data_IF_092695895831
#
_entry.id   IF_092695895831
#
_cell.length_a   1.000
_cell.length_b   1.000
_cell.length_c   1.000
_cell.angle_alpha   90.00
_cell.angle_beta   90.00
_cell.angle_gamma   90.00
#
_symmetry.space_group_name_H-M   'P 1'
#
loop_
_entity.id
_entity.type
_entity.pdbx_description
1 polymer ?
#
# COMPACT_ATOMS: atom_id res chain seq x y z
N UNK A 1 23.73 -27.62 34.30
CA UNK A 1 23.38 -26.20 33.59
C UNK A 1 22.59 -26.75 32.65
N UNK A 2 21.32 -26.51 32.00
CA UNK A 2 20.71 -25.36 31.66
C UNK A 2 21.67 -24.32 30.45
N UNK A 3 20.65 -24.54 29.05
CA UNK A 3 19.22 -25.05 28.11
C UNK A 3 19.92 -24.47 26.83
N UNK A 4 19.24 -25.27 26.23
CA UNK A 4 19.17 -25.10 24.87
C UNK A 4 18.39 -24.22 23.81
N UNK A 5 18.53 -23.28 22.80
CA UNK A 5 17.79 -22.61 22.05
C UNK A 5 18.20 -23.05 20.57
N UNK A 6 17.08 -23.88 20.44
CA UNK A 6 16.54 -24.34 18.88
C UNK A 6 15.62 -22.69 18.34
N UNK A 7 15.78 -21.89 17.57
CA UNK A 7 15.23 -20.88 17.34
C UNK A 7 13.91 -21.77 16.03
N UNK A 8 12.93 -22.33 16.47
CA UNK A 8 11.87 -22.60 15.64
C UNK A 8 11.13 -21.57 14.79
N UNK A 9 11.18 -21.23 14.00
CA UNK A 9 10.27 -20.16 13.11
C UNK A 9 9.04 -20.72 13.40
N UNK A 10 8.04 -19.73 14.53
CA UNK A 10 6.67 -19.94 14.69
C UNK A 10 6.03 -19.31 13.56
N UNK A 11 5.09 -20.07 12.77
CA UNK A 11 4.30 -19.33 12.07
C UNK A 11 2.87 -19.01 12.86
N UNK A 12 2.82 -17.81 12.34
CA UNK A 12 1.69 -17.59 13.64
C UNK A 12 0.17 -17.59 12.96
N UNK A 13 -0.30 -18.76 13.49
CA UNK A 13 -1.71 -18.95 13.30
C UNK A 13 -2.76 -17.99 13.83
N UNK A 14 -3.64 -17.68 13.22
CA UNK A 14 -4.61 -16.29 13.20
C UNK A 14 -5.65 -17.13 14.28
N UNK A 15 -5.69 -16.87 15.91
CA UNK A 15 -7.14 -17.23 16.47
C UNK A 15 -8.64 -16.34 15.81
N UNK A 16 -9.58 -16.85 15.57
CA UNK A 16 -10.30 -16.11 15.58
C UNK A 16 -11.28 -15.76 16.14
N UNK A 17 -12.41 -14.78 16.48
CA UNK A 17 -13.23 -14.26 16.65
C UNK A 17 -13.50 -13.49 18.16
N UNK A 18 -13.55 -12.40 17.73
CA UNK A 18 -14.50 -10.93 18.03
C UNK A 18 -14.08 -9.47 17.31
N UNK A 19 -15.15 -9.50 15.83
CA UNK A 19 -14.08 -8.67 15.06
C UNK A 19 -15.66 -8.04 14.22
N UNK A 20 -16.82 -8.27 14.68
CA UNK A 20 -18.32 -7.42 14.10
C UNK A 20 -18.42 -6.04 14.78
N UNK A 21 -17.60 -5.59 15.49
CA UNK A 21 -18.01 -4.21 16.19
C UNK A 21 -17.00 -3.31 15.57
N UNK A 22 -16.03 -3.96 15.06
CA UNK A 22 -14.37 -2.33 14.65
C UNK A 22 -14.84 -1.98 13.12
N UNK A 23 -15.41 -2.95 12.23
CA UNK A 23 -15.51 -2.41 10.96
C UNK A 23 -16.31 -1.40 10.53
N UNK A 24 -17.15 -1.26 11.58
CA UNK A 24 -18.67 -0.30 11.22
C UNK A 24 -18.13 0.92 11.06
N UNK A 25 -17.63 1.39 12.19
CA UNK A 25 -16.85 2.48 12.97
C UNK A 25 -15.78 3.20 11.77
N UNK A 26 -14.79 2.09 11.22
CA UNK A 26 -13.70 2.05 10.52
C UNK A 26 -14.32 3.04 8.83
N UNK A 27 -15.83 2.02 8.98
CA UNK A 27 -16.96 2.41 7.69
C UNK A 27 -17.28 3.39 7.13
N UNK A 28 -17.95 4.20 8.21
CA UNK A 28 -18.38 5.35 8.59
C UNK A 28 -17.41 6.28 8.39
N UNK A 29 -16.37 6.43 9.04
CA UNK A 29 -15.04 7.08 9.02
C UNK A 29 -14.37 7.65 7.55
N UNK A 30 -14.05 6.10 7.10
CA UNK A 30 -13.64 6.19 5.84
C UNK A 30 -14.63 6.96 4.57
N UNK A 31 -16.24 6.74 4.86
CA UNK A 31 -16.78 7.49 3.61
C UNK A 31 -16.67 9.04 3.76
N UNK A 32 -16.88 9.12 5.12
CA UNK A 32 -16.60 10.95 5.56
C UNK A 32 -15.49 11.62 4.98
N UNK A 33 -14.30 10.89 5.12
CA UNK A 33 -13.02 11.10 4.23
C UNK A 33 -13.29 11.30 2.98
N UNK A 34 -13.23 10.03 2.13
CA UNK A 34 -13.70 9.93 1.22
C UNK A 34 -14.53 11.31 0.40
N UNK A 35 -15.38 11.56 0.92
CA UNK A 35 -16.46 12.55 0.64
C UNK A 35 -15.43 14.24 0.64
N UNK A 36 -14.88 13.93 1.71
CA UNK A 36 -14.23 15.87 1.88
C UNK A 36 -12.76 15.50 0.71
N UNK A 37 -11.92 14.29 0.44
CA UNK A 37 -10.69 14.36 -0.86
C UNK A 37 -11.55 13.98 -1.86
N UNK A 38 -12.55 13.75 -2.37
CA UNK A 38 -13.10 13.63 -3.66
C UNK A 38 -13.16 15.45 -4.62
N UNK A 39 -13.50 16.01 -3.60
CA UNK A 39 -13.26 17.52 -4.32
C UNK A 39 -11.81 17.72 -4.70
N UNK A 40 -10.63 17.47 -4.42
CA UNK A 40 -9.59 17.44 -4.98
C UNK A 40 -8.72 16.83 -5.84
N UNK A 41 -9.58 15.32 -6.38
CA UNK A 41 -9.39 14.74 -7.62
C UNK A 41 -9.02 15.25 -8.88
N UNK A 42 -10.17 16.00 -9.21
CA UNK A 42 -10.08 17.19 -9.78
C UNK A 42 -9.01 18.22 -10.43
N UNK A 43 -8.13 18.52 -9.50
CA UNK A 43 -7.16 19.27 -9.40
C UNK A 43 -6.02 18.31 -9.79
N UNK A 44 -5.64 17.06 -9.37
CA UNK A 44 -4.63 16.13 -9.23
C UNK A 44 -5.02 15.45 -10.82
N UNK A 45 -5.96 15.21 -11.22
CA UNK A 45 -6.10 14.59 -12.86
C UNK A 45 -6.14 15.69 -13.78
N UNK A 46 -6.23 16.93 -13.84
CA UNK A 46 -5.79 18.03 -14.53
C UNK A 46 -4.07 18.43 -14.81
N UNK A 47 -3.55 17.94 -13.49
CA UNK A 47 -2.14 18.05 -13.31
C UNK A 47 -0.88 17.29 -14.06
N UNK A 48 -1.95 15.73 -13.63
CA UNK A 48 -1.27 14.61 -14.31
C UNK A 48 -1.39 14.51 -15.98
N UNK A 49 -2.47 15.23 -16.37
CA UNK A 49 -2.59 15.40 -17.87
C UNK A 49 -1.80 16.38 -18.80
N UNK A 50 -1.49 16.95 -18.00
CA UNK A 50 -0.43 17.62 -19.20
C UNK A 50 1.43 17.04 -18.85
N UNK A 51 1.34 16.10 -18.08
CA UNK A 51 2.80 15.50 -18.14
C UNK A 51 3.68 15.00 -19.74
N UNK A 52 4.36 15.01 -19.84
CA UNK A 52 4.87 14.48 -20.99
C UNK A 52 5.23 12.98 -19.99
N UNK A 53 4.41 11.90 -21.43
CA UNK A 53 5.00 10.35 -21.24
C UNK A 53 6.37 9.83 -20.89
N UNK A 54 6.80 9.70 -19.96
CA UNK A 54 8.72 9.11 -19.96
C UNK A 54 8.23 7.75 -20.66
N UNK A 55 9.28 7.69 -21.64
CA UNK A 55 9.75 6.19 -22.20
C UNK A 55 10.01 5.50 -21.56
N UNK A 56 9.17 4.23 -21.58
CA UNK A 56 9.79 2.80 -20.46
C UNK A 56 9.79 1.77 -21.25
N UNK A 57 10.50 1.04 -20.87
CA UNK A 57 10.74 -0.25 -21.60
C UNK A 57 10.47 -1.31 -20.10
N UNK A 58 9.35 -1.96 -20.16
CA UNK A 58 8.95 -2.70 -18.85
C UNK A 58 10.04 -3.88 -18.82
N UNK A 59 10.47 -4.02 -17.14
CA UNK A 59 11.41 -5.16 -17.00
C UNK A 59 10.45 -6.00 -16.45
N UNK A 60 10.49 -7.60 -16.43
CA UNK A 60 10.14 -8.58 -16.10
C UNK A 60 11.66 -9.43 -14.81
N UNK A 61 11.45 -9.13 -14.06
CA UNK A 61 12.10 -10.23 -13.24
C UNK A 61 11.92 -11.56 -13.60
N UNK A 62 12.97 -12.48 -14.29
CA UNK A 62 12.88 -13.76 -14.42
C UNK A 62 13.22 -14.65 -12.98
N UNK A 63 14.19 -13.78 -11.91
CA UNK A 63 14.51 -14.11 -10.42
C UNK A 63 14.57 -13.31 -9.87
N UNK A 64 14.79 -13.36 -8.28
CA UNK A 64 14.78 -12.80 -7.19
C UNK A 64 15.55 -11.81 -7.37
N UNK A 65 15.77 -10.72 -7.27
CA UNK A 65 17.02 -9.52 -7.91
C UNK A 65 17.75 -9.41 -6.59
N UNK A 66 19.08 -9.05 -6.92
CA UNK A 66 20.41 -8.96 -5.86
C UNK A 66 19.88 -7.27 -5.69
N UNK A 67 20.84 -7.02 -4.48
CA UNK A 67 20.25 -6.00 -2.99
C UNK A 67 20.95 -4.98 -4.24
N UNK A 68 21.72 -4.97 -4.80
CA UNK A 68 22.26 -4.08 -5.97
C UNK A 68 21.18 -3.55 -6.91
N UNK A 69 20.54 -4.76 -7.75
CA UNK A 69 19.93 -4.52 -8.82
C UNK A 69 18.12 -3.87 -8.20
N UNK A 70 17.97 -4.43 -7.09
CA UNK A 70 16.89 -3.87 -6.20
C UNK A 70 17.14 -2.05 -5.80
N UNK A 71 18.21 -1.82 -5.55
CA UNK A 71 18.48 -0.51 -4.93
C UNK A 71 18.61 0.26 -6.29
N UNK A 72 19.02 -0.02 -7.32
CA UNK A 72 18.97 0.63 -8.65
C UNK A 72 17.59 0.73 -9.35
N UNK A 73 16.72 -0.19 -8.82
CA UNK A 73 15.21 -0.44 -9.28
C UNK A 73 14.78 0.84 -8.31
N UNK A 74 14.73 0.62 -7.15
CA UNK A 74 14.64 1.65 -6.57
C UNK A 74 14.56 3.19 -6.80
N UNK A 75 15.95 3.66 -6.79
CA UNK A 75 16.77 4.87 -7.52
C UNK A 75 15.68 5.38 -8.62
N UNK A 76 15.20 4.31 -9.54
CA UNK A 76 14.76 4.53 -10.86
C UNK A 76 13.54 5.07 -10.48
N UNK A 77 12.81 4.32 -9.73
CA UNK A 77 11.41 4.47 -9.29
C UNK A 77 11.02 5.90 -8.76
N UNK A 78 12.39 6.53 -7.79
CA UNK A 78 12.23 7.60 -7.17
C UNK A 78 12.59 9.30 -7.99
N UNK A 79 12.86 8.70 -9.17
CA UNK A 79 13.85 9.51 -10.19
C UNK A 79 12.32 9.93 -10.85
N UNK A 80 11.33 8.90 -11.35
CA UNK A 80 10.37 9.10 -11.73
C UNK A 80 9.84 9.37 -11.44
N UNK A 81 8.80 9.35 -10.10
CA UNK A 81 8.19 10.06 -8.99
C UNK A 81 8.14 11.39 -8.94
N UNK A 82 9.64 11.48 -9.02
CA UNK A 82 10.49 13.50 -9.17
C UNK A 82 9.32 13.76 -10.28
N UNK A 83 9.68 13.20 -11.30
CA UNK A 83 9.32 14.29 -12.52
C UNK A 83 7.76 14.67 -12.59
N UNK A 84 7.24 13.77 -11.68
CA UNK A 84 5.56 13.88 -12.18
C UNK A 84 5.46 14.69 -10.58
N UNK A 85 6.11 15.20 -9.92
CA UNK A 85 6.03 15.82 -8.51
C UNK A 85 5.27 14.91 -7.89
N UNK A 86 5.36 13.37 -7.41
CA UNK A 86 4.96 12.57 -6.59
C UNK A 86 6.33 12.09 -5.88
N UNK A 87 5.71 11.48 -4.36
CA UNK A 87 6.83 10.45 -3.57
C UNK A 87 6.14 9.38 -3.34
N UNK A 88 7.00 8.64 -2.82
CA UNK A 88 6.62 7.09 -2.69
C UNK A 88 6.04 7.51 -0.81
N UNK A 89 5.00 6.69 -1.04
CA UNK A 89 4.95 6.53 1.06
C UNK A 89 5.18 4.85 1.24
N UNK A 90 5.73 4.08 2.03
CA UNK A 90 6.09 3.35 2.69
C UNK A 90 5.14 3.46 3.51
N UNK A 91 4.01 1.59 3.07
CA UNK A 91 3.34 0.92 3.80
C UNK A 91 3.99 0.10 4.26
N UNK A 92 3.02 -0.46 5.35
CA UNK A 92 3.37 -1.98 5.92
C UNK A 92 3.73 -3.13 4.93
N UNK A 93 4.94 -4.14 5.00
CA UNK A 93 5.25 -4.75 4.18
C UNK A 93 4.60 -6.42 4.37
N UNK A 94 3.04 -6.19 5.08
CA UNK A 94 2.00 -7.10 5.29
C UNK A 94 1.13 -7.91 4.23
N UNK A 95 0.69 -8.63 4.65
CA UNK A 95 -0.33 -9.43 3.63
C UNK A 95 -1.65 -8.57 3.23
N UNK A 96 -1.66 -7.39 3.69
CA UNK A 96 -2.77 -6.12 3.26
C UNK A 96 -1.56 -5.09 2.39
N UNK A 97 -0.49 -4.87 2.33
CA UNK A 97 -0.06 -3.67 2.04
C UNK A 97 -0.39 -3.40 0.70
N UNK A 98 -1.37 -4.19 -0.24
CA UNK A 98 -2.15 -3.64 -1.46
C UNK A 98 -3.07 -2.53 -0.60
N UNK A 99 -3.61 -3.03 0.18
CA UNK A 99 -5.25 -2.54 0.74
C UNK A 99 -4.58 -1.68 1.47
N UNK A 100 -3.67 -1.47 1.82
CA UNK A 100 -3.01 -0.39 2.86
C UNK A 100 -2.35 0.96 2.22
N UNK A 101 -1.86 0.56 0.89
CA UNK A 101 -1.92 1.78 -0.28
C UNK A 101 -2.54 2.10 -0.59
N UNK A 102 -3.90 1.52 -0.90
CA UNK A 102 -5.45 2.19 -1.64
C UNK A 102 -6.01 2.41 -0.60
N UNK A 103 -5.94 2.33 0.65
CA UNK A 103 -6.70 2.98 1.77
C UNK A 103 -6.18 4.48 2.00
N UNK A 104 -4.48 4.95 2.44
CA UNK A 104 -3.86 5.51 1.93
C UNK A 104 -4.14 6.66 0.85
N UNK A 105 -3.75 6.19 0.02
CA UNK A 105 -4.61 7.12 -1.24
C UNK A 105 -6.10 7.56 -1.16
N UNK A 106 -7.01 6.87 -0.89
CA UNK A 106 -8.42 7.55 -0.80
C UNK A 106 -8.77 8.35 0.77
N UNK A 107 -8.52 8.07 1.64
CA UNK A 107 -8.27 8.66 3.19
C UNK A 107 -7.44 8.87 3.79
N UNK A 108 -5.97 9.08 3.20
CA UNK A 108 -4.73 9.78 3.66
C UNK A 108 -4.73 8.88 4.90
N UNK A 109 -5.06 7.46 5.10
CA UNK A 109 -4.67 6.37 6.56
C UNK A 109 -4.46 5.31 5.90
N UNK A 110 -3.47 4.32 6.06
CA UNK A 110 -3.28 2.86 5.93
C UNK A 110 -4.18 2.30 6.55
N UNK A 111 -5.20 2.62 8.13
CA UNK A 111 -5.80 2.18 9.14
C UNK A 111 -6.97 1.22 8.45
N UNK A 112 -7.34 1.76 7.24
CA UNK A 112 -9.18 1.05 6.59
C UNK A 112 -8.80 0.58 5.70
N UNK A 113 -7.22 -0.28 5.59
CA UNK A 113 -7.18 -1.59 4.73
C UNK A 113 -8.22 -2.68 4.82
N UNK A 114 -9.35 -2.64 5.69
CA UNK A 114 -10.19 -3.70 6.30
C UNK A 114 -11.41 -3.47 5.16
N UNK A 115 -11.61 -2.41 5.17
CA UNK A 115 -12.81 -1.78 4.38
C UNK A 115 -12.56 -1.94 3.03
N UNK A 116 -11.67 -1.51 2.66
CA UNK A 116 -11.10 -1.32 0.99
C UNK A 116 -11.15 -2.62 0.71
N UNK A 117 -10.31 -3.67 1.53
CA UNK A 117 -10.46 -4.81 1.05
C UNK A 117 -12.05 -5.74 0.89
N UNK A 118 -12.90 -5.47 2.21
CA UNK A 118 -14.17 -6.24 2.12
C UNK A 118 -14.94 -5.65 0.57
N UNK A 119 -14.69 -4.37 0.06
CA UNK A 119 -15.66 -3.43 -0.55
C UNK A 119 -14.92 -4.28 -2.39
N UNK A 120 -13.71 -3.95 -2.59
CA UNK A 120 -12.58 -4.68 -3.95
C UNK A 120 -13.28 -6.30 -4.18
N UNK A 121 -12.98 -6.73 -2.77
CA UNK A 121 -13.26 -8.64 -2.77
C UNK A 121 -14.08 -9.15 -2.63
N UNK A 122 -14.80 -8.01 -2.33
CA UNK A 122 -16.94 -8.89 -1.83
C UNK A 122 -16.75 -9.86 -0.64
N UNK A 123 -15.94 -9.76 0.11
CA UNK A 123 -15.56 -10.71 1.09
C UNK A 123 -16.68 -9.95 2.64
#
# INVERSE_FOLDING_TARGET
MRNGAQHVGECSSSTSWSSHQDTEDDQMIAVVLSEEFSKLDGAVARRLSGLAPVPHVPHINSYIPSIHDASLDHQRLLERLHVYGLYEVKVSGDGNCQFRALSDQMYRSPEYHKHVRKDIVKQ
#
